data_IF_517190424376
#
_entry.id   IF_517190424376
#
_cell.length_a   1.000
_cell.length_b   1.000
_cell.length_c   1.000
_cell.angle_alpha   90.00
_cell.angle_beta   90.00
_cell.angle_gamma   90.00
#
_symmetry.space_group_name_H-M   'P 1'
#
loop_
_entity.id
_entity.type
_entity.pdbx_description
1 polymer ?
#
# COMPACT_ATOMS: atom_id res chain seq x y z
N UNK A 1 13.18 19.37 -6.92
CA UNK A 1 12.36 19.72 -5.08
C UNK A 1 11.44 18.26 -5.60
N UNK A 2 12.19 17.23 -4.39
CA UNK A 2 11.26 16.62 -4.16
C UNK A 2 9.89 16.48 -3.39
N UNK A 3 8.99 15.85 -4.30
CA UNK A 3 7.78 16.16 -3.63
C UNK A 3 7.42 15.18 -2.25
N UNK A 4 7.21 16.16 -1.18
CA UNK A 4 7.13 15.29 0.18
C UNK A 4 5.98 14.48 0.37
N UNK A 5 4.88 14.23 -0.35
CA UNK A 5 3.96 13.11 -0.51
C UNK A 5 4.65 11.60 -1.38
N UNK A 6 5.62 11.94 -2.13
CA UNK A 6 6.09 10.61 -2.75
C UNK A 6 7.09 10.28 -1.68
N UNK A 7 8.03 10.71 -0.92
CA UNK A 7 8.43 10.13 0.45
C UNK A 7 7.47 9.79 1.27
N UNK A 8 6.68 10.43 1.78
CA UNK A 8 5.47 9.55 2.62
C UNK A 8 4.97 8.20 1.87
N UNK A 9 4.79 8.25 0.68
CA UNK A 9 4.45 6.64 0.12
C UNK A 9 5.99 5.51 0.30
N UNK A 10 7.20 5.96 0.02
CA UNK A 10 8.03 5.21 -0.11
C UNK A 10 8.68 4.88 1.30
N UNK A 11 8.14 5.95 2.37
CA UNK A 11 8.34 5.73 3.80
C UNK A 11 7.29 4.62 4.42
N UNK A 12 6.32 4.33 4.03
CA UNK A 12 5.16 3.59 4.07
C UNK A 12 5.45 2.22 3.51
N UNK A 13 5.79 2.40 2.35
CA UNK A 13 5.89 0.79 1.71
C UNK A 13 7.79 0.83 2.23
N UNK A 14 8.58 1.20 2.92
CA UNK A 14 10.09 0.62 3.83
C UNK A 14 9.32 0.11 4.97
N UNK A 15 8.86 0.51 5.41
CA UNK A 15 7.89 -0.07 6.65
C UNK A 15 7.13 -1.74 6.64
N UNK A 16 6.49 -1.55 5.39
CA UNK A 16 6.28 -3.05 5.00
C UNK A 16 7.16 -3.56 4.56
N UNK A 17 8.03 -3.56 4.31
CA UNK A 17 9.69 -3.93 3.75
C UNK A 17 10.03 -4.54 5.07
N UNK A 18 10.03 -3.83 6.20
CA UNK A 18 11.27 -4.18 7.40
C UNK A 18 10.15 -5.23 7.99
N UNK A 19 8.52 -5.53 7.89
CA UNK A 19 8.08 -5.87 8.53
C UNK A 19 7.58 -7.74 7.39
N UNK A 20 7.94 -7.54 6.44
CA UNK A 20 8.09 -8.83 5.45
C UNK A 20 9.35 -9.47 5.56
N UNK A 21 10.33 -8.73 6.19
CA UNK A 21 11.87 -9.39 6.55
C UNK A 21 11.91 -9.51 7.88
N UNK A 22 11.05 -9.66 8.77
CA UNK A 22 10.73 -10.15 9.87
C UNK A 22 9.58 -11.39 9.94
N UNK A 23 9.40 -11.66 8.67
CA UNK A 23 8.86 -12.66 8.49
C UNK A 23 7.26 -12.52 8.49
N UNK A 24 6.56 -11.16 8.18
CA UNK A 24 4.92 -11.09 8.31
C UNK A 24 5.03 -11.06 6.97
N UNK A 25 3.24 -11.72 6.27
CA UNK A 25 3.05 -12.31 5.26
C UNK A 25 2.26 -10.87 4.81
N UNK A 26 2.50 -11.00 3.40
CA UNK A 26 1.99 -9.97 2.53
C UNK A 26 0.37 -10.48 1.92
N UNK A 27 -0.37 -9.66 2.66
CA UNK A 27 -2.04 -10.18 2.37
C UNK A 27 -2.55 -9.99 1.15
N UNK A 28 -2.29 -8.33 0.67
CA UNK A 28 -2.38 -7.59 -0.23
C UNK A 28 -1.63 -6.62 -0.81
N UNK A 29 -1.34 -6.81 -2.25
CA UNK A 29 -0.35 -6.51 -3.24
C UNK A 29 -0.26 -4.91 -2.86
N UNK A 30 0.54 -4.29 -2.82
CA UNK A 30 0.95 -2.82 -2.81
C UNK A 30 0.57 -1.57 -3.54
N UNK A 31 0.46 -2.33 -5.07
CA UNK A 31 -0.28 -1.27 -6.24
C UNK A 31 -1.29 -2.40 -6.75
N UNK A 32 -1.87 -2.98 -6.10
CA UNK A 32 -3.17 -3.64 -6.47
C UNK A 32 -4.34 -2.07 -6.68
N UNK A 33 -5.05 -2.46 -8.02
CA UNK A 33 -6.24 -2.06 -8.26
C UNK A 33 -6.26 -1.24 -9.82
N UNK A 34 -6.32 -0.93 -10.50
CA UNK A 34 -6.51 -0.53 -11.97
C UNK A 34 -6.47 1.60 -11.40
N UNK A 35 -6.47 1.66 -10.67
CA UNK A 35 -6.26 2.76 -9.83
C UNK A 35 -4.79 3.59 -10.00
N UNK A 36 -4.45 4.53 -10.63
CA UNK A 36 -3.03 4.46 -10.99
C UNK A 36 -2.70 5.44 -9.88
N UNK A 37 -0.98 5.21 -9.45
CA UNK A 37 -0.69 5.79 -8.26
C UNK A 37 -0.79 7.11 -7.86
N UNK A 38 -0.74 7.93 -9.05
CA UNK A 38 -0.91 9.30 -9.59
C UNK A 38 -2.69 9.75 -9.94
N UNK A 39 -3.14 9.42 -9.37
CA UNK A 39 -5.08 8.99 -9.32
C UNK A 39 -5.22 9.18 -7.71
N UNK A 40 -4.61 7.89 -6.86
CA UNK A 40 -5.35 8.04 -5.83
C UNK A 40 -4.39 8.36 -4.33
N UNK A 41 -4.45 9.16 -3.68
CA UNK A 41 -3.87 9.45 -2.45
C UNK A 41 -3.43 9.11 -1.47
N UNK A 42 -4.51 7.87 -1.43
CA UNK A 42 -4.56 6.84 0.02
C UNK A 42 -4.29 5.32 -0.58
N UNK A 43 -3.61 4.37 0.22
CA UNK A 43 -3.64 2.59 -0.48
C UNK A 43 -3.66 2.26 0.86
N UNK A 44 -4.46 1.41 1.69
CA UNK A 44 -3.94 0.22 2.01
C UNK A 44 -3.20 -1.06 1.91
N UNK A 45 -2.41 -1.36 2.75
CA UNK A 45 -1.61 -2.85 2.67
C UNK A 45 -1.73 -3.76 3.88
N UNK A 46 -2.32 -4.85 3.81
CA UNK A 46 -3.02 -5.69 4.57
C UNK A 46 -1.60 -6.97 4.78
N UNK A 47 -1.00 -6.70 6.20
CA UNK A 47 0.25 -7.93 6.64
C UNK A 47 -0.90 -9.02 7.87
N UNK A 48 0.28 -9.79 8.01
CA UNK A 48 -0.51 -11.19 8.59
C UNK A 48 -0.26 -10.32 10.24
N UNK A 49 -1.13 -10.87 10.96
CA UNK A 49 -0.86 -10.28 12.59
C UNK A 49 -0.11 -10.82 13.40
N UNK A 50 0.36 -11.59 13.10
CA UNK A 50 1.79 -12.43 13.49
C UNK A 50 3.12 -12.79 11.98
N UNK A 51 4.44 -13.08 12.70
CA UNK A 51 5.35 -13.73 11.80
C UNK A 51 5.18 -15.01 11.03
N UNK A 52 5.00 -15.15 10.03
CA UNK A 52 4.17 -16.47 9.46
C UNK A 52 6.26 -17.58 8.79
N UNK A 53 6.72 -16.67 8.27
CA UNK A 53 8.30 -16.79 8.10
C UNK A 53 8.07 -15.73 6.76
N UNK A 54 9.60 -16.28 6.23
CA UNK A 54 9.90 -15.61 5.07
C UNK A 54 9.37 -15.91 3.62
N UNK A 55 8.81 -14.99 2.93
CA UNK A 55 7.93 -15.11 1.41
C UNK A 55 9.37 -14.47 0.98
N UNK A 56 10.33 -15.25 -0.30
CA UNK A 56 10.88 -14.34 -1.30
C UNK A 56 10.25 -13.87 -1.94
N UNK A 57 8.40 -14.49 -2.56
CA UNK A 57 7.98 -13.97 -3.47
C UNK A 57 7.15 -12.22 -2.63
N UNK A 58 7.22 -12.23 -1.53
CA UNK A 58 6.43 -10.77 -1.17
C UNK A 58 7.51 -9.97 -0.95
N UNK A 59 8.96 -10.38 -0.57
CA UNK A 59 10.14 -9.38 -0.85
C UNK A 59 9.78 -9.08 -2.28
N UNK A 60 10.05 -9.83 -3.00
CA UNK A 60 10.26 -8.95 -4.77
C UNK A 60 9.06 -8.09 -4.89
N UNK A 61 7.59 -8.33 -4.61
CA UNK A 61 6.44 -7.67 -5.12
C UNK A 61 7.11 -5.93 -4.04
N UNK A 62 7.02 -6.39 -2.67
CA UNK A 62 7.50 -5.22 -2.00
C UNK A 62 8.47 -3.88 -2.36
N UNK A 63 9.74 -4.79 -3.35
CA UNK A 63 11.08 -4.67 -3.66
C UNK A 63 10.75 -3.57 -5.38
N UNK A 64 9.82 -4.44 -5.99
CA UNK A 64 9.09 -3.96 -6.84
C UNK A 64 8.04 -2.77 -6.72
N UNK A 65 7.39 -2.57 -5.69
CA UNK A 65 6.63 -1.61 -5.57
C UNK A 65 7.35 -0.02 -5.27
N UNK A 66 8.24 -1.04 -3.73
CA UNK A 66 9.32 0.61 -3.83
C UNK A 66 10.18 1.19 -5.14
N UNK A 67 10.51 0.63 -6.02
CA UNK A 67 11.04 1.08 -7.27
C UNK A 67 10.23 1.79 -8.04
N UNK A 68 8.97 1.55 -8.42
CA UNK A 68 7.78 2.18 -9.11
C UNK A 68 7.14 3.51 -8.24
N UNK A 69 7.40 3.06 -7.14
CA UNK A 69 7.25 4.95 -6.45
C UNK A 69 7.72 5.49 -6.76
N UNK A 70 8.78 5.52 -7.26
CA UNK A 70 10.31 6.53 -7.78
C UNK A 70 9.54 7.23 -9.01
N UNK A 71 8.62 6.61 -10.12
CA UNK A 71 8.38 7.02 -11.29
C UNK A 71 7.05 7.68 -11.03
N UNK A 72 6.29 7.77 -9.99
CA UNK A 72 5.10 8.06 -9.75
C UNK A 72 5.46 9.28 -9.51
N UNK A 73 4.61 10.73 -10.35
CA UNK A 73 4.30 12.01 -9.60
C UNK A 73 3.18 12.40 -8.88
N UNK A 74 2.91 12.41 -7.59
CA UNK A 74 1.73 12.66 -6.94
C UNK A 74 1.06 14.36 -7.30
N UNK A 75 0.49 14.35 -7.84
CA UNK A 75 -0.37 15.31 -8.55
C UNK A 75 -1.67 15.77 -7.07
N UNK A 76 -0.96 15.99 -6.32
CA UNK A 76 -1.61 15.41 -4.78
C UNK A 76 -2.30 16.84 -4.20
N UNK A 77 -2.14 17.88 -5.00
CA UNK A 77 -2.96 19.17 -4.71
C UNK A 77 -3.86 20.15 -5.64
N UNK A 78 -4.50 19.11 -5.72
CA UNK A 78 -5.52 19.47 -7.12
C UNK A 78 -6.82 19.47 -6.54
N UNK A 79 -7.09 18.82 -5.24
CA UNK A 79 -8.82 18.45 -4.75
C UNK A 79 -8.70 19.24 -3.69
N UNK A 80 -10.46 19.74 -3.34
CA UNK A 80 -10.61 19.91 -2.34
C UNK A 80 -10.77 19.13 -1.01
N UNK A 81 -10.89 19.49 0.42
CA UNK A 81 -10.46 17.96 1.38
C UNK A 81 -11.78 17.41 1.72
N UNK A 82 -12.57 17.67 1.07
CA UNK A 82 -13.94 16.67 1.02
C UNK A 82 -13.81 15.44 0.00
N UNK A 83 -12.78 15.80 -1.12
CA UNK A 83 -12.63 14.84 -1.86
C UNK A 83 -11.28 13.56 -1.29
N UNK A 84 -10.93 14.43 -0.25
CA UNK A 84 -9.58 13.37 0.07
C UNK A 84 -9.92 12.16 0.90
N UNK A 85 -11.69 13.12 1.84
CA UNK A 85 -12.14 12.07 2.72
C UNK A 85 -12.74 11.04 1.64
N UNK A 86 -13.49 11.39 0.81
CA UNK A 86 -14.04 9.96 -0.16
C UNK A 86 -12.86 9.18 -0.80
N UNK A 87 -11.82 9.67 -1.04
CA UNK A 87 -10.62 8.81 -1.21
C UNK A 87 -10.55 7.61 -0.29
N UNK A 88 -10.08 8.37 1.25
CA UNK A 88 -10.17 7.77 2.27
C UNK A 88 -11.37 6.60 2.17
N UNK A 89 -12.33 6.90 2.26
CA UNK A 89 -13.45 6.06 2.71
C UNK A 89 -13.44 4.61 1.75
N UNK A 90 -12.77 5.50 -0.22
CA UNK A 90 -13.35 4.14 -1.02
C UNK A 90 -11.91 3.02 -0.49
N UNK A 91 -10.67 3.75 0.02
CA UNK A 91 -9.52 2.51 0.19
C UNK A 91 -9.89 1.90 1.02
N UNK A 92 -10.59 2.54 2.41
CA UNK A 92 -11.47 1.95 4.01
C UNK A 92 -12.19 0.68 3.15
N UNK A 93 -13.14 1.24 2.66
CA UNK A 93 -14.28 0.27 2.02
C UNK A 93 -14.08 -1.15 1.31
N UNK A 94 -12.56 -0.68 0.58
CA UNK A 94 -11.97 -1.79 -0.47
C UNK A 94 -11.36 -3.00 0.45
N UNK A 95 -10.27 -2.48 1.45
CA UNK A 95 -9.48 -3.01 2.57
C UNK A 95 -10.48 -3.95 2.96
N UNK A 96 -11.38 -3.22 3.92
CA UNK A 96 -12.70 -3.80 4.71
C UNK A 96 -13.74 -4.99 4.12
N UNK A 97 -13.83 -4.89 3.18
CA UNK A 97 -14.32 -5.71 2.52
C UNK A 97 -13.75 -7.30 1.83
N UNK A 98 -12.16 -6.90 2.12
CA UNK A 98 -11.00 -7.88 1.49
C UNK A 98 -10.87 -8.77 3.17
N UNK A 99 -11.28 -7.99 3.95
CA UNK A 99 -11.05 -9.17 5.54
C UNK A 99 -11.57 -10.18 5.53
N UNK A 100 -12.90 -10.92 5.14
CA UNK A 100 -13.51 -12.11 5.52
C UNK A 100 -12.70 -13.07 4.70
N UNK A 101 -12.47 -12.33 3.45
CA UNK A 101 -11.36 -13.23 2.41
C UNK A 101 -9.92 -13.51 2.84
N UNK A 102 -9.38 -12.67 3.74
CA UNK A 102 -8.12 -13.00 4.11
C UNK A 102 -8.47 -13.75 5.45
N UNK A 103 -9.32 -13.43 5.84
CA UNK A 103 -9.24 -14.26 7.55
C UNK A 103 -9.68 -16.15 7.27
N UNK A 104 -10.39 -15.98 5.72
CA UNK A 104 -10.93 -17.45 5.35
C UNK A 104 -9.05 -18.07 4.54
N UNK A 105 -8.21 -17.84 4.62
CA UNK A 105 -7.20 -17.93 4.46
C UNK A 105 -6.26 -18.28 5.44
N UNK A 106 -6.32 -18.61 7.05
CA UNK A 106 -6.02 -19.17 7.95
C UNK A 106 -6.01 -20.35 8.36
#
# INVERSE_FOLDING_TARGET
MWNTKNFLMRTHLKKVQKMIFQGYRLLTHPLSGSVKPNETPYKSVMLSETPEGLDAQAMQIIASAIQACGKFQFKSDLYKPQVYADFQLVDYTLISSALPSAESWR
#
